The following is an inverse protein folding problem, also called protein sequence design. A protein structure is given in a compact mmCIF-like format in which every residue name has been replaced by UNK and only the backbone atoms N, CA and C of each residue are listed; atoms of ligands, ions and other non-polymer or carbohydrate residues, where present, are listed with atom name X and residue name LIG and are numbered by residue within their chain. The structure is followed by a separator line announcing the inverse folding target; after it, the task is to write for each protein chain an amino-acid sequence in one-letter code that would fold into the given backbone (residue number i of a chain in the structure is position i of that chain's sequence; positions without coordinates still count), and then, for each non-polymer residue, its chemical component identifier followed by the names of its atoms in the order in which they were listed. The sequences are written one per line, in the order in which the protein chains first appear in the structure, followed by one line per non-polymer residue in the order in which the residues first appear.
data_IF_189332391132
#
_entry.id   IF_189332391132
#
_cell.length_a   1.000
_cell.length_b   1.000
_cell.length_c   1.000
_cell.angle_alpha   90.00
_cell.angle_beta   90.00
_cell.angle_gamma   90.00
#
_symmetry.space_group_name_H-M   'P 1'
#
loop_
_entity.id
_entity.type
_entity.pdbx_description
1 polymer ?
#
# COMPACT_ATOMS: atom_id res chain seq x y z
N UNK A 1 -6.19 9.66 15.35
CA UNK A 1 -6.96 8.51 14.57
C UNK A 1 -6.21 9.42 13.17
N UNK A 2 -5.48 8.39 12.80
CA UNK A 2 -4.92 8.16 11.58
C UNK A 2 -4.14 7.09 11.31
N UNK A 3 -3.44 6.88 9.80
CA UNK A 3 -3.07 5.95 9.16
C UNK A 3 -1.36 5.56 9.81
N UNK A 4 -1.59 4.50 11.06
CA UNK A 4 -0.12 3.98 11.87
C UNK A 4 0.97 3.57 11.07
N UNK A 5 2.54 3.78 11.48
CA UNK A 5 2.64 3.08 10.90
C UNK A 5 2.92 2.09 10.47
N UNK A 6 3.40 1.12 9.93
CA UNK A 6 2.93 -0.05 8.89
C UNK A 6 1.82 -0.77 8.79
N UNK A 7 1.26 0.09 8.32
CA UNK A 7 -0.51 -0.20 8.12
C UNK A 7 -0.14 -0.71 6.28
N UNK A 8 -0.50 -2.00 6.42
CA UNK A 8 -0.71 -2.00 4.74
C UNK A 8 -1.83 -1.65 4.23
N UNK A 9 -1.71 -0.87 2.99
CA UNK A 9 -2.85 -0.14 2.35
C UNK A 9 -2.48 -1.04 0.85
N UNK A 10 -3.94 -1.54 0.48
CA UNK A 10 -4.23 -2.27 -0.60
C UNK A 10 -3.93 -1.32 -1.95
N UNK A 11 -3.89 -1.51 -3.01
CA UNK A 11 -4.12 -1.06 -4.26
C UNK A 11 -5.20 -0.60 -4.70
N UNK A 12 -6.11 -1.09 -4.68
CA UNK A 12 -8.00 -0.72 -4.00
C UNK A 12 -8.17 0.18 -3.49
N UNK A 13 -7.74 0.26 -2.01
CA UNK A 13 -7.91 1.14 -0.42
C UNK A 13 -7.58 2.34 -1.37
N UNK A 14 -5.93 2.47 -1.57
CA UNK A 14 -5.40 3.39 -2.07
C UNK A 14 -6.22 4.54 -3.30
N UNK A 15 -6.91 3.59 -4.17
CA UNK A 15 -7.40 4.49 -5.39
C UNK A 15 -8.66 5.08 -4.54
N UNK A 16 -9.64 4.25 -3.98
CA UNK A 16 -10.88 4.75 -3.67
C UNK A 16 -10.49 6.07 -2.94
N UNK A 17 -9.47 6.70 -1.89
CA UNK A 17 -8.67 7.26 -0.93
C UNK A 17 -8.49 8.50 -1.72
N UNK A 18 -7.85 8.38 -3.07
CA UNK A 18 -7.36 9.25 -3.58
C UNK A 18 -8.69 9.87 -4.56
N UNK A 19 -9.52 8.96 -4.74
CA UNK A 19 -10.81 9.57 -5.52
C UNK A 19 -11.63 10.08 -4.83
N UNK A 20 -11.19 9.90 -3.68
CA UNK A 20 -12.66 10.62 -2.26
C UNK A 20 -11.72 12.08 -2.24
N UNK A 21 -10.08 12.23 -1.74
CA UNK A 21 -9.66 13.50 -2.13
C UNK A 21 -9.91 14.14 -3.46
N UNK A 22 -9.83 13.51 -4.83
CA UNK A 22 -10.37 14.71 -5.75
C UNK A 22 -11.84 14.72 -5.63
N UNK A 23 -12.68 14.33 -5.59
CA UNK A 23 -14.15 14.93 -5.36
C UNK A 23 -13.79 16.04 -4.35
N UNK A 24 -13.17 15.75 -3.12
CA UNK A 24 -13.46 16.87 -2.12
C UNK A 24 -12.83 17.87 -2.00
N UNK A 25 -11.58 17.70 -3.30
CA UNK A 25 -10.86 19.06 -3.83
C UNK A 25 -11.78 20.01 -4.79
N UNK A 26 -12.58 19.10 -5.87
CA UNK A 26 -12.99 19.90 -6.78
C UNK A 26 -14.41 19.98 -6.09
N UNK A 27 -14.96 19.36 -4.99
CA UNK A 27 -16.01 20.71 -4.28
C UNK A 27 -15.11 21.90 -3.53
N UNK A 28 -14.00 22.38 -3.73
CA UNK A 28 -13.24 23.79 -3.21
C UNK A 28 -12.44 23.07 -2.00
N UNK A 29 -12.27 22.10 -1.63
CA UNK A 29 -11.46 21.80 -0.43
C UNK A 29 -9.79 21.94 -0.87
N UNK A 30 -8.91 22.24 0.27
CA UNK A 30 -7.41 22.45 -0.15
C UNK A 30 -7.40 20.99 0.18
N UNK A 31 -6.03 20.34 -0.70
CA UNK A 31 -5.69 19.11 -0.48
C UNK A 31 -5.27 18.25 0.20
N UNK A 32 -4.43 19.30 1.82
CA UNK A 32 -3.91 19.21 2.61
C UNK A 32 -5.44 19.09 4.27
N UNK A 33 -6.41 19.47 4.11
CA UNK A 33 -7.10 19.30 4.75
C UNK A 33 -8.49 18.04 4.37
N UNK A 34 -8.24 17.85 3.10
CA UNK A 34 -8.99 16.58 2.38
C UNK A 34 -8.02 15.12 3.13
N UNK A 35 -6.97 15.36 2.93
CA UNK A 35 -5.96 14.41 3.64
C UNK A 35 -5.58 14.42 5.38
N UNK A 36 -6.10 15.18 5.98
CA UNK A 36 -5.75 15.65 7.33
C UNK A 36 -7.17 14.84 7.56
N UNK A 37 -8.27 15.16 7.45
CA UNK A 37 -9.79 14.63 7.64
C UNK A 37 -9.24 12.78 7.54
N UNK A 38 -8.84 12.36 6.89
CA UNK A 38 -8.76 11.24 6.47
C UNK A 38 -7.57 10.24 7.07
N UNK A 39 -6.63 11.24 7.95
CA UNK A 39 -5.77 10.79 8.75
C UNK A 39 -4.42 10.41 7.86
N UNK A 40 -4.30 11.05 6.75
CA UNK A 40 -3.17 11.07 5.49
C UNK A 40 -2.44 12.25 5.70
N UNK A 41 -1.31 11.81 5.48
CA UNK A 41 -0.13 13.53 5.19
C UNK A 41 -0.48 13.68 3.77
N UNK A 42 0.02 14.92 3.38
CA UNK A 42 -0.18 15.19 1.80
C UNK A 42 0.62 14.37 1.34
N UNK A 43 2.10 14.04 1.96
CA UNK A 43 3.35 13.32 1.11
C UNK A 43 2.72 12.14 0.83
N UNK A 44 1.98 11.51 1.34
CA UNK A 44 1.67 9.89 1.37
C UNK A 44 1.02 9.52 -0.06
N UNK A 45 0.35 10.92 0.47
CA UNK A 45 -1.16 10.76 -1.24
C UNK A 45 -0.08 11.09 -2.42
N UNK A 46 0.95 12.00 -2.39
CA UNK A 46 1.91 12.54 -3.69
C UNK A 46 2.97 11.53 -3.71
N UNK A 47 3.26 10.96 -3.09
CA UNK A 47 4.10 9.33 -3.24
C UNK A 47 3.17 8.64 -3.72
N UNK A 48 1.91 8.30 -3.38
CA UNK A 48 1.33 7.40 -4.48
C UNK A 48 0.82 7.77 -5.73
N UNK A 49 0.49 9.00 -5.87
CA UNK A 49 0.40 9.45 -7.19
C UNK A 49 1.28 9.21 -8.40
N UNK A 50 3.08 9.32 -7.54
CA UNK A 50 4.31 9.71 -8.15
C UNK A 50 4.59 8.09 -8.39
N UNK A 51 4.31 7.21 -7.73
CA UNK A 51 4.31 5.73 -7.58
C UNK A 51 3.80 5.12 -8.93
N UNK A 52 4.45 4.31 -9.74
CA UNK A 52 4.36 3.46 -11.19
C UNK A 52 3.15 3.02 -11.17
N UNK A 53 2.90 2.42 -9.94
CA UNK A 53 2.69 1.25 -9.32
C UNK A 53 2.26 1.62 -8.37
N UNK A 54 0.45 1.48 -7.91
CA UNK A 54 -0.25 1.68 -6.81
C UNK A 54 -0.44 0.84 -5.93
N UNK A 55 0.55 -0.36 -6.35
CA UNK A 55 0.81 -1.10 -5.44
C UNK A 55 1.40 -1.14 -3.90
N UNK A 56 1.34 -1.33 -3.13
CA UNK A 56 2.77 -1.78 -1.72
C UNK A 56 3.71 -2.58 -2.11
N UNK A 57 4.95 -2.07 -2.74
CA UNK A 57 5.93 -2.79 -2.32
C UNK A 57 6.59 -3.62 -1.17
N UNK A 58 6.06 -3.93 -0.23
CA UNK A 58 6.17 -4.83 0.63
C UNK A 58 5.49 -6.15 -0.02
N UNK A 59 4.64 -6.41 -0.42
CA UNK A 59 4.15 -7.55 -1.29
C UNK A 59 5.16 -7.76 -2.74
N UNK A 60 5.44 -6.97 -3.28
CA UNK A 60 6.39 -7.34 -4.24
C UNK A 60 7.90 -7.83 -4.58
N UNK A 61 8.10 -8.02 -2.64
CA UNK A 61 9.46 -8.01 -2.76
C UNK A 61 9.82 -9.97 -3.30
N UNK A 62 10.64 -10.03 -3.99
CA UNK A 62 11.32 -10.98 -4.76
C UNK A 62 12.21 -11.91 -4.09
N UNK A 63 12.85 -11.21 -2.67
CA UNK A 63 13.99 -11.44 -1.79
C UNK A 63 13.61 -13.10 -1.44
N UNK A 64 14.65 -14.25 -1.62
CA UNK A 64 14.30 -15.72 -0.85
C UNK A 64 15.23 -16.16 0.19
N UNK A 65 14.86 -16.38 1.05
CA UNK A 65 15.78 -16.18 2.26
C UNK A 65 16.99 -17.77 2.24
N UNK A 66 18.02 -16.96 2.13
CA UNK A 66 19.02 -18.33 2.19
C UNK A 66 18.79 -19.71 2.51
N UNK A 67 18.05 -19.69 3.82
CA UNK A 67 17.57 -21.22 4.25
C UNK A 67 16.04 -21.82 3.95
N UNK A 68 16.19 -21.56 2.14
CA UNK A 68 14.48 -21.68 2.03
C UNK A 68 14.47 -23.12 1.75
N UNK A 69 13.73 -24.17 1.98
CA UNK A 69 13.68 -25.42 1.62
C UNK A 69 13.63 -25.71 -0.17
N UNK A 70 14.64 -26.25 -0.15
CA UNK A 70 14.68 -26.69 -1.95
C UNK A 70 13.41 -27.91 -2.40
N UNK A 71 13.41 -28.13 -3.51
CA UNK A 71 12.11 -28.64 -4.20
C UNK A 71 11.47 -30.15 -3.70
N UNK A 72 12.86 -30.93 -3.21
CA UNK A 72 13.36 -32.33 -2.76
C UNK A 72 12.87 -32.46 -1.42
N UNK A 73 13.45 -31.47 -0.36
CA UNK A 73 12.77 -30.80 0.68
C UNK A 73 11.31 -30.63 0.77
N UNK A 74 11.08 -30.12 0.13
CA UNK A 74 9.14 -30.02 0.35
C UNK A 74 8.66 -30.85 0.29
N UNK A 75 8.99 -31.72 -1.19
CA UNK A 75 8.34 -33.18 -1.67
C UNK A 75 8.67 -33.86 -0.68
N UNK A 76 9.39 -34.13 0.07
CA UNK A 76 9.29 -35.29 1.27
C UNK A 76 8.59 -34.90 2.76
N UNK A 77 8.45 -33.90 2.94
CA UNK A 77 7.34 -33.11 4.03
C UNK A 77 6.16 -33.30 3.31
N UNK A 78 5.66 -33.64 1.80
CA UNK A 78 4.20 -33.69 1.21
C UNK A 78 4.17 -35.33 1.31
N UNK A 79 4.79 -36.36 0.94
CA UNK A 79 4.69 -37.50 1.19
C UNK A 79 5.31 -38.30 2.13
N UNK A 80 5.32 -37.47 3.65
CA UNK A 80 5.22 -38.02 5.00
C UNK A 80 3.84 -37.76 5.45
#
# INVERSE_FOLDING_TARGET
MGFQRGRLTTATERHELITLITNAQASGARKEKACELLGLTLRTVQRWIEADDMTDKRTSTKKQPPNRLTELERQRIINT
#
